data_IF_281197994904
#
_entry.id   IF_281197994904
#
_cell.length_a   1.000
_cell.length_b   1.000
_cell.length_c   1.000
_cell.angle_alpha   90.00
_cell.angle_beta   90.00
_cell.angle_gamma   90.00
#
_symmetry.space_group_name_H-M   'P 1'
#
loop_
_entity.id
_entity.type
_entity.pdbx_description
1 polymer ?
#
# COMPACT_ATOMS: atom_id res chain seq x y z
N UNK A 1 8.22 7.97 -10.97
CA UNK A 1 7.31 8.34 -9.56
C UNK A 1 6.03 9.17 -9.77
N UNK A 2 5.08 9.29 -9.28
CA UNK A 2 4.04 10.34 -9.71
C UNK A 2 3.26 10.93 -8.62
N UNK A 3 3.14 12.07 -8.01
CA UNK A 3 3.21 12.69 -6.47
C UNK A 3 2.27 14.07 -6.72
N UNK A 4 1.55 13.85 -8.13
CA UNK A 4 0.24 15.07 -8.53
C UNK A 4 1.16 16.32 -8.58
N UNK A 5 0.18 17.11 -7.98
CA UNK A 5 0.92 18.29 -8.06
C UNK A 5 1.89 18.52 -6.39
N UNK A 6 2.09 17.55 -5.80
CA UNK A 6 2.91 18.11 -4.72
C UNK A 6 4.30 18.16 -4.49
N UNK A 7 5.14 17.65 -5.67
CA UNK A 7 6.24 17.89 -6.11
C UNK A 7 7.09 17.08 -7.50
N UNK A 8 8.10 17.64 -7.98
CA UNK A 8 8.49 17.12 -9.09
C UNK A 8 10.15 16.35 -9.23
N UNK A 9 9.87 14.51 -9.06
CA UNK A 9 10.70 13.74 -8.76
C UNK A 9 11.77 13.88 -9.98
N UNK A 10 11.33 13.99 -10.89
CA UNK A 10 12.45 14.67 -12.03
C UNK A 10 13.86 15.47 -11.85
N UNK A 11 12.87 16.66 -11.27
CA UNK A 11 14.37 17.47 -10.65
C UNK A 11 14.46 17.61 -9.19
N UNK A 12 14.47 16.53 -8.79
CA UNK A 12 14.83 16.46 -7.21
C UNK A 12 13.70 17.45 -6.25
N UNK A 13 12.82 17.89 -6.68
CA UNK A 13 11.46 18.68 -6.08
C UNK A 13 11.34 17.88 -5.13
N UNK A 14 11.32 16.58 -4.92
CA UNK A 14 10.95 15.81 -3.64
C UNK A 14 11.72 15.63 -2.62
N UNK A 15 12.79 15.96 -2.90
CA UNK A 15 13.59 15.52 -1.68
C UNK A 15 13.84 16.23 -0.22
N UNK A 16 12.71 17.48 -0.34
CA UNK A 16 11.90 17.79 0.87
C UNK A 16 11.07 16.98 1.70
N UNK A 17 10.48 16.10 1.10
CA UNK A 17 9.40 15.21 1.40
C UNK A 17 10.34 14.23 2.86
N UNK A 18 11.28 14.30 2.56
CA UNK A 18 12.51 13.49 3.60
C UNK A 18 12.40 14.05 5.35
N UNK A 19 12.09 14.89 5.27
CA UNK A 19 11.85 15.74 6.69
C UNK A 19 10.71 15.32 7.55
N UNK A 20 9.52 15.39 6.63
CA UNK A 20 8.35 15.17 6.69
C UNK A 20 8.10 13.38 7.26
N UNK A 21 8.52 12.77 6.09
CA UNK A 21 8.96 11.13 6.75
C UNK A 21 9.32 10.98 8.02
N UNK A 22 10.56 11.38 8.17
CA UNK A 22 11.27 11.07 9.64
C UNK A 22 10.27 11.81 11.06
N UNK A 23 9.89 12.93 10.53
CA UNK A 23 8.92 13.59 11.48
C UNK A 23 7.58 12.48 11.84
N UNK A 24 6.89 12.12 11.02
CA UNK A 24 6.00 11.32 10.78
C UNK A 24 6.61 9.62 11.87
N UNK A 25 7.52 9.09 11.46
CA UNK A 25 8.14 7.99 11.96
C UNK A 25 8.45 8.34 13.33
N UNK A 26 9.03 9.27 13.55
CA UNK A 26 9.30 9.41 15.06
C UNK A 26 8.24 9.51 16.03
N UNK A 27 7.09 9.87 15.17
CA UNK A 27 5.55 9.72 16.27
C UNK A 27 5.17 8.34 16.00
N UNK A 28 5.88 6.94 15.71
CA UNK A 28 5.31 5.77 15.44
C UNK A 28 4.87 5.68 14.17
N UNK A 29 4.28 6.43 13.11
CA UNK A 29 3.89 6.21 11.85
C UNK A 29 4.79 5.57 11.10
N UNK A 30 4.31 4.33 10.12
CA UNK A 30 4.89 3.54 9.41
C UNK A 30 4.68 4.28 7.99
N UNK A 31 5.60 5.04 7.28
CA UNK A 31 5.82 5.31 6.15
C UNK A 31 5.83 4.43 4.72
N UNK A 32 5.10 3.70 4.06
CA UNK A 32 5.53 2.52 2.72
C UNK A 32 5.23 3.53 1.43
N UNK A 33 6.36 3.12 0.42
CA UNK A 33 5.94 3.42 -0.86
C UNK A 33 5.32 2.30 -1.67
N UNK A 34 3.83 3.03 -2.03
CA UNK A 34 3.32 1.94 -2.81
C UNK A 34 3.49 2.19 -3.82
N UNK A 35 3.94 0.98 -4.53
CA UNK A 35 4.11 0.67 -6.37
C UNK A 35 2.77 0.10 -7.01
N UNK A 36 2.88 0.64 -7.68
CA UNK A 36 1.62 0.31 -9.40
C UNK A 36 0.34 1.64 -8.94
N UNK A 37 -0.77 1.12 -8.57
CA UNK A 37 -2.07 1.83 -9.06
C UNK A 37 -2.62 2.49 -10.07
N UNK A 38 -4.02 2.38 -10.50
CA UNK A 38 -5.10 2.24 -11.57
C UNK A 38 -4.08 3.08 -12.83
N UNK A 39 -3.31 4.00 -12.64
CA UNK A 39 -2.62 4.58 -13.58
C UNK A 39 -1.37 4.60 -13.97
N UNK A 40 -0.55 4.38 -15.04
CA UNK A 40 0.79 4.13 -15.78
C UNK A 40 0.52 2.52 -16.06
N UNK A 41 2.07 2.55 -16.84
CA UNK A 41 1.99 0.90 -17.66
C UNK A 41 3.49 0.59 -16.71
N UNK A 42 2.85 -0.85 -15.88
CA UNK A 42 4.41 -1.51 -15.23
C UNK A 42 3.76 -3.07 -15.28
N UNK A 43 5.18 -3.37 -15.22
CA UNK A 43 5.51 -5.11 -15.70
C UNK A 43 6.42 -5.57 -15.01
N UNK A 44 6.61 -6.65 -14.68
CA UNK A 44 7.85 -7.32 -14.72
C UNK A 44 8.23 -8.10 -15.50
N UNK A 45 9.00 -8.54 -16.34
CA UNK A 45 9.13 -9.34 -17.27
C UNK A 45 9.91 -10.77 -17.09
N UNK A 46 10.49 -10.87 -15.54
CA UNK A 46 11.32 -11.86 -15.32
C UNK A 46 11.73 -12.10 -13.72
N UNK A 47 12.23 -13.09 -12.94
CA UNK A 47 12.81 -13.12 -11.95
C UNK A 47 13.76 -12.01 -11.47
N UNK A 48 14.68 -11.84 -12.35
CA UNK A 48 15.97 -11.04 -12.75
C UNK A 48 15.38 -9.54 -12.63
N UNK A 49 14.43 -9.49 -13.25
CA UNK A 49 13.90 -8.41 -13.85
C UNK A 49 13.12 -7.01 -12.43
N UNK A 50 12.76 -8.66 -11.26
CA UNK A 50 12.34 -7.98 -9.70
C UNK A 50 13.15 -7.84 -9.03
N UNK A 51 14.51 -8.40 -9.44
CA UNK A 51 15.19 -8.68 -8.41
C UNK A 51 16.28 -7.31 -8.31
N UNK A 52 16.58 -6.58 -9.67
CA UNK A 52 16.86 -4.96 -10.07
C UNK A 52 16.12 -4.32 -9.65
N UNK A 53 14.78 -4.28 -9.86
CA UNK A 53 13.49 -3.47 -9.43
C UNK A 53 13.96 -3.34 -7.86
N UNK A 54 14.10 -4.52 -6.99
CA UNK A 54 14.49 -4.82 -5.75
C UNK A 54 15.84 -3.89 -5.39
N UNK A 55 16.98 -3.81 -6.26
CA UNK A 55 18.19 -3.00 -5.68
C UNK A 55 18.30 -1.70 -6.47
N UNK A 56 17.21 -1.28 -6.46
CA UNK A 56 17.23 0.50 -6.99
C UNK A 56 17.97 1.31 -6.10
N UNK A 57 18.90 2.27 -6.45
CA UNK A 57 19.54 3.12 -5.63
C UNK A 57 19.04 4.51 -5.43
N UNK A 58 17.77 4.78 -6.57
CA UNK A 58 17.31 6.13 -6.74
C UNK A 58 16.72 6.43 -5.31
N UNK A 59 16.79 7.55 -5.11
CA UNK A 59 16.19 8.26 -3.93
C UNK A 59 15.30 9.79 -4.12
N UNK A 60 14.32 9.46 -4.77
CA UNK A 60 13.54 10.56 -5.43
C UNK A 60 12.65 11.57 -3.82
N UNK A 61 12.91 10.92 -3.27
CA UNK A 61 12.19 11.43 -1.55
C UNK A 61 13.58 11.92 -0.70
N UNK A 62 14.39 11.86 -1.30
CA UNK A 62 15.69 12.27 -0.84
C UNK A 62 16.18 11.16 0.64
N UNK A 63 16.90 11.78 1.48
CA UNK A 63 18.01 10.79 2.28
C UNK A 63 16.46 9.88 3.61
N UNK A 64 15.80 9.96 3.34
CA UNK A 64 14.94 8.96 4.77
C UNK A 64 14.76 7.62 3.86
N UNK A 65 14.80 6.98 5.07
CA UNK A 65 13.65 5.50 4.94
C UNK A 65 13.15 5.50 4.96
N UNK A 66 12.07 4.70 4.42
CA UNK A 66 10.93 4.80 4.85
C UNK A 66 11.10 3.05 5.31
N UNK A 67 9.66 2.62 5.38
CA UNK A 67 9.51 1.66 6.68
C UNK A 67 9.12 0.39 5.74
N UNK A 68 8.78 0.39 4.60
CA UNK A 68 7.86 -0.75 3.34
C UNK A 68 8.02 -0.43 2.22
N UNK A 69 7.54 -1.33 2.02
CA UNK A 69 6.69 -1.10 -0.15
C UNK A 69 5.40 -1.92 0.17
N UNK A 70 4.17 -1.08 -0.39
CA UNK A 70 2.90 -1.39 -0.57
C UNK A 70 2.71 -1.97 -2.13
N UNK A 71 2.38 -2.93 -2.14
CA UNK A 71 1.75 -3.89 -3.57
C UNK A 71 0.56 -3.61 -4.10
N UNK A 72 0.19 -2.12 -4.89
CA UNK A 72 -0.94 -1.83 -4.96
C UNK A 72 -0.98 -2.45 -6.79
N UNK A 73 -0.62 -3.43 -6.81
CA UNK A 73 -0.66 -3.52 -8.77
C UNK A 73 -1.95 -3.79 -9.33
N UNK A 74 -2.46 -3.12 -10.31
CA UNK A 74 -3.92 -2.84 -10.51
C UNK A 74 -4.00 -3.34 -11.89
N UNK A 75 -2.48 -3.36 -12.62
CA UNK A 75 -2.54 -3.24 -14.24
C UNK A 75 -1.45 -4.69 -14.73
N UNK A 76 -1.32 -4.71 -15.74
CA UNK A 76 -0.48 -5.72 -16.55
C UNK A 76 -0.77 -6.62 -15.95
N UNK A 77 0.50 -7.88 -15.70
CA UNK A 77 0.61 -9.06 -15.70
C UNK A 77 0.49 -9.71 -14.03
N UNK A 78 0.09 -10.65 -13.67
CA UNK A 78 0.59 -10.90 -12.03
C UNK A 78 1.77 -11.71 -12.11
N UNK A 79 2.64 -11.31 -12.62
CA UNK A 79 3.99 -12.59 -12.89
C UNK A 79 5.02 -11.60 -12.13
N UNK A 80 5.66 -12.48 -11.42
CA UNK A 80 6.93 -12.00 -10.84
C UNK A 80 7.12 -11.39 -9.63
N UNK A 81 5.71 -10.79 -8.96
CA UNK A 81 5.63 -10.03 -7.59
C UNK A 81 5.38 -10.91 -6.46
N UNK A 82 5.52 -12.14 -6.77
CA UNK A 82 6.53 -13.15 -5.19
C UNK A 82 7.71 -12.93 -5.57
N UNK A 83 7.82 -13.33 -6.79
CA UNK A 83 10.01 -12.83 -6.89
C UNK A 83 10.24 -11.47 -6.14
N UNK A 84 9.66 -10.10 -6.50
CA UNK A 84 10.23 -9.22 -5.75
C UNK A 84 9.93 -9.08 -4.38
N UNK A 85 8.98 -9.67 -3.60
CA UNK A 85 8.40 -9.78 -2.50
C UNK A 85 9.59 -10.68 -2.04
N UNK A 86 9.87 -11.69 -2.08
CA UNK A 86 10.74 -12.19 -1.77
C UNK A 86 12.27 -12.07 -1.54
N UNK A 87 12.74 -10.56 -2.35
CA UNK A 87 14.41 -10.34 -2.72
C UNK A 87 13.89 -9.01 -2.11
N UNK A 88 12.66 -8.16 -1.36
CA UNK A 88 12.88 -6.80 -0.52
C UNK A 88 13.02 -7.78 0.83
N UNK A 89 11.80 -9.16 1.12
CA UNK A 89 12.55 -9.32 2.33
C UNK A 89 13.50 -9.42 2.99
N UNK A 90 14.26 -10.53 2.16
CA UNK A 90 15.32 -10.63 2.16
C UNK A 90 16.43 -9.62 2.79
N UNK A 91 16.22 -8.33 1.94
CA UNK A 91 16.75 -6.87 3.36
C UNK A 91 16.11 -7.27 4.45
N UNK A 92 15.52 -7.33 5.07
CA UNK A 92 15.17 -7.40 6.32
C UNK A 92 16.20 -8.20 7.17
N UNK A 93 17.23 -9.22 6.79
CA UNK A 93 18.51 -9.82 7.26
C UNK A 93 19.66 -8.71 7.14
N UNK A 94 19.58 -7.83 7.11
CA UNK A 94 20.53 -6.93 6.64
C UNK A 94 20.44 -5.59 7.79
N UNK A 95 19.55 -5.13 8.99
CA UNK A 95 19.12 -4.53 10.05
C UNK A 95 17.52 -4.31 9.79
N UNK A 96 17.15 -3.25 9.70
CA UNK A 96 15.25 -2.39 9.80
C UNK A 96 14.81 -3.12 8.83
N UNK A 97 13.76 -4.32 9.86
CA UNK A 97 13.17 -4.77 8.95
C UNK A 97 12.11 -3.52 7.64
N UNK A 98 11.98 -4.55 6.66
CA UNK A 98 11.39 -3.85 5.00
C UNK A 98 10.02 -4.65 5.53
N UNK A 99 9.07 -3.83 5.86
CA UNK A 99 7.64 -4.42 5.73
C UNK A 99 7.30 -4.60 4.30
N UNK A 100 5.91 -5.09 4.03
CA UNK A 100 5.39 -5.37 3.07
C UNK A 100 4.14 -5.67 3.23
N UNK A 101 3.38 -4.69 2.27
CA UNK A 101 2.03 -4.41 1.97
C UNK A 101 1.67 -5.10 0.76
N UNK A 102 0.43 -5.01 0.44
CA UNK A 102 -0.43 -5.35 -0.84
C UNK A 102 -2.23 -4.68 -0.01
N UNK A 103 -2.68 -4.07 -1.77
CA UNK A 103 -3.73 -3.79 -2.23
C UNK A 103 -4.44 -4.21 -2.92
N UNK A 104 -4.50 -5.78 -2.70
CA UNK A 104 -5.37 -6.88 -3.71
C UNK A 104 -7.12 -6.25 -3.84
N UNK A 105 -7.54 -6.50 -4.73
CA UNK A 105 -8.89 -6.35 -5.32
C UNK A 105 -9.83 -6.97 -4.41
N UNK A 106 -11.10 -7.18 -3.73
CA UNK A 106 -11.63 -7.91 -3.19
C UNK A 106 -12.08 -9.29 -4.23
N UNK A 107 -12.22 -9.45 -5.25
CA UNK A 107 -12.53 -10.81 -5.85
C UNK A 107 -11.19 -11.80 -5.39
N UNK A 108 -11.57 -12.95 -4.86
CA UNK A 108 -10.77 -13.78 -4.12
C UNK A 108 -10.71 -15.28 -5.06
N UNK A 109 -9.17 -15.72 -5.22
CA UNK A 109 -7.76 -15.25 -5.55
C UNK A 109 -7.77 -13.85 -6.19
N UNK A 110 -7.00 -12.78 -5.87
CA UNK A 110 -6.81 -11.67 -6.81
C UNK A 110 -5.45 -11.77 -7.80
N UNK A 111 -6.15 -11.39 -8.78
CA UNK A 111 -5.49 -11.52 -10.23
C UNK A 111 -4.04 -11.42 -10.26
N UNK A 112 -3.81 -10.47 -9.72
CA UNK A 112 -2.43 -9.70 -9.99
C UNK A 112 -1.69 -9.90 -8.63
N UNK A 113 -2.03 -9.65 -7.29
CA UNK A 113 -1.08 -9.85 -6.24
C UNK A 113 -1.10 -11.12 -6.10
N UNK A 114 -2.30 -11.98 -5.85
CA UNK A 114 -2.60 -13.60 -5.18
C UNK A 114 -1.19 -13.97 -5.20
N UNK A 115 -0.38 -14.37 -6.16
CA UNK A 115 0.96 -15.19 -5.92
C UNK A 115 1.54 -14.65 -5.06
N UNK A 116 2.31 -13.47 -4.94
CA UNK A 116 2.81 -12.53 -4.10
C UNK A 116 1.63 -12.91 -2.94
N UNK A 117 1.10 -12.78 -2.50
CA UNK A 117 0.49 -12.97 -1.18
C UNK A 117 0.48 -14.33 -0.77
N UNK A 118 0.39 -15.74 -1.44
CA UNK A 118 0.33 -16.91 -1.32
C UNK A 118 2.18 -17.24 -0.66
N UNK A 119 2.60 -16.25 -0.63
CA UNK A 119 4.00 -16.12 -0.16
C UNK A 119 4.26 -16.30 1.78
N UNK A 120 3.22 -15.77 2.27
CA UNK A 120 3.34 -15.58 3.41
C UNK A 120 3.82 -14.45 3.82
N UNK A 121 5.02 -13.10 3.43
CA UNK A 121 5.67 -12.56 3.61
C UNK A 121 5.21 -11.19 4.05
N UNK A 122 3.56 -10.69 3.39
CA UNK A 122 3.15 -9.60 3.47
C UNK A 122 2.55 -9.51 5.50
N UNK A 123 3.13 -8.45 5.63
CA UNK A 123 2.69 -7.81 7.10
C UNK A 123 1.15 -7.45 7.18
N UNK A 124 0.76 -6.62 6.25
CA UNK A 124 -0.40 -5.79 6.08
C UNK A 124 -1.13 -6.32 4.59
N UNK A 125 -2.40 -6.28 4.87
CA UNK A 125 -3.39 -6.60 3.35
C UNK A 125 -4.68 -6.09 3.84
N UNK A 126 -4.49 -5.20 2.58
CA UNK A 126 -5.45 -3.85 2.54
C UNK A 126 -6.61 -4.15 1.57
N UNK A 127 -7.44 -5.64 1.92
CA UNK A 127 -8.48 -5.52 0.35
C UNK A 127 -9.15 -4.26 0.44
N UNK A 128 -9.15 -4.11 -0.93
CA UNK A 128 -10.07 -2.85 -1.49
C UNK A 128 -11.83 -3.40 -1.91
N UNK A 129 -12.54 -3.07 -0.76
CA UNK A 129 -13.59 -3.61 -0.90
C UNK A 129 -15.05 -2.59 -1.74
N UNK A 130 -14.08 -1.89 -2.58
CA UNK A 130 -14.65 -0.82 -3.44
C UNK A 130 -14.54 -1.66 -4.88
N UNK A 131 -15.02 -0.69 -5.99
CA UNK A 131 -15.11 -0.49 -7.83
C UNK A 131 -15.39 -2.17 -8.27
N UNK A 132 -15.75 -3.15 -7.32
CA UNK A 132 -15.85 -4.58 -7.70
C UNK A 132 -18.00 -5.09 -7.60
N UNK A 133 -18.05 -5.72 -8.99
CA UNK A 133 -19.20 -6.33 -8.96
C UNK A 133 -19.20 -6.92 -7.75
N UNK A 134 -20.40 -6.83 -7.02
CA UNK A 134 -21.94 -6.33 -7.32
C UNK A 134 -22.04 -4.81 -6.55
N UNK A 135 -20.01 -4.50 -5.40
CA UNK A 135 -20.24 -3.78 -5.22
C UNK A 135 -20.34 -1.95 -5.60
N UNK A 136 -20.72 -2.45 -7.18
CA UNK A 136 -20.40 -0.47 -7.21
C UNK A 136 -18.89 0.27 -6.96
N UNK A 137 -19.44 1.18 -6.62
CA UNK A 137 -18.74 2.09 -6.59
C UNK A 137 -18.15 1.75 -4.46
N UNK A 138 -18.71 0.89 -4.16
CA UNK A 138 -18.68 0.25 -2.62
C UNK A 138 -17.96 1.49 -1.71
N UNK A 139 -18.64 2.72 -1.66
CA UNK A 139 -18.56 3.73 -0.56
C UNK A 139 -19.58 3.17 0.62
N UNK A 140 -19.14 2.88 1.35
CA UNK A 140 -20.12 2.70 2.77
C UNK A 140 -20.19 3.89 3.69
N UNK A 141 -21.33 4.04 4.16
CA UNK A 141 -21.91 5.19 4.87
C UNK A 141 -21.47 5.15 6.41
N UNK A 142 -20.87 6.41 6.98
CA UNK A 142 -20.28 5.58 8.61
C UNK A 142 -20.44 5.30 9.24
N UNK A 143 -22.37 5.53 9.04
CA UNK A 143 -23.53 4.95 10.32
C UNK A 143 -23.08 3.40 9.86
N UNK A 144 -23.31 2.80 8.60
CA UNK A 144 -23.33 1.32 8.05
C UNK A 144 -21.80 0.46 8.95
N UNK A 145 -20.71 1.26 8.73
CA UNK A 145 -19.65 1.11 8.78
C UNK A 145 -19.90 0.58 10.32
N UNK A 146 -19.96 1.48 11.20
CA UNK A 146 -19.86 1.43 12.71
C UNK A 146 -20.65 0.26 13.37
N UNK A 147 -22.20 0.75 12.55
CA UNK A 147 -23.31 -0.13 13.47
C UNK A 147 -23.40 -2.06 12.20
N UNK A 148 -23.15 -2.08 11.72
CA UNK A 148 -23.11 -3.39 10.87
C UNK A 148 -21.45 -3.94 10.40
N UNK A 149 -20.80 -3.47 10.00
CA UNK A 149 -19.27 -3.76 9.48
C UNK A 149 -18.27 -3.80 10.29
N UNK A 150 -18.22 -3.09 10.99
CA UNK A 150 -17.20 -3.44 12.44
C UNK A 150 -17.53 -4.54 13.10
N UNK A 151 -18.77 -4.35 13.53
CA UNK A 151 -19.06 -5.39 14.44
C UNK A 151 -18.70 -6.30 14.14
N UNK A 152 -19.19 -7.03 12.66
CA UNK A 152 -19.21 -8.51 11.95
C UNK A 152 -17.67 -8.96 11.67
N UNK A 153 -16.43 -7.70 11.45
CA UNK A 153 -15.35 -8.82 11.44
C UNK A 153 -14.38 -7.90 12.32
N UNK A 154 -14.77 -7.28 13.59
CA UNK A 154 -13.37 -6.88 14.48
C UNK A 154 -13.34 -7.69 15.48
N UNK A 155 -14.29 -9.32 15.02
CA UNK A 155 -13.74 -10.61 16.14
C UNK A 155 -12.68 -11.28 15.82
N UNK A 156 -12.17 -11.13 14.39
CA UNK A 156 -11.28 -11.80 13.55
C UNK A 156 -9.92 -11.45 14.31
N UNK A 157 -9.16 -12.39 14.97
CA UNK A 157 -7.69 -12.49 15.20
C UNK A 157 -6.89 -11.36 13.90
N UNK A 158 -7.26 -11.82 12.83
CA UNK A 158 -6.30 -11.06 11.91
C UNK A 158 -6.91 -9.67 11.21
N UNK A 159 -8.08 -8.89 12.12
CA UNK A 159 -8.45 -7.93 11.78
C UNK A 159 -6.89 -6.94 12.08
N UNK A 160 -6.75 -5.17 11.28
CA UNK A 160 -5.64 -4.70 11.22
C UNK A 160 -6.45 -3.53 11.36
N UNK A 161 -7.67 -2.86 11.14
CA UNK A 161 -8.54 -1.70 11.02
C UNK A 161 -8.84 -1.99 9.66
N UNK A 162 -8.71 -0.42 9.28
CA UNK A 162 -9.11 0.35 7.83
C UNK A 162 -8.81 0.68 7.06
N UNK A 163 -8.65 0.95 5.81
CA UNK A 163 -7.76 1.78 4.99
C UNK A 163 -8.41 2.58 4.18
N UNK A 164 -8.01 3.54 4.15
CA UNK A 164 -8.88 4.69 3.55
C UNK A 164 -8.29 5.19 1.77
N UNK A 165 -9.15 5.05 0.92
CA UNK A 165 -8.95 6.06 -0.48
C UNK A 165 -9.52 6.67 -0.27
N UNK A 166 -8.73 8.01 -0.62
CA UNK A 166 -7.83 8.32 -0.06
C UNK A 166 -7.49 10.07 0.85
N UNK A 167 -6.33 10.31 1.31
CA UNK A 167 -6.21 12.10 2.57
C UNK A 167 -6.90 12.61 1.61
N UNK A 168 -6.96 12.79 0.59
CA UNK A 168 -7.82 14.42 -0.47
C UNK A 168 -9.34 13.88 0.31
N UNK A 169 -10.06 12.62 -0.28
CA UNK A 169 -11.37 12.31 -0.19
C UNK A 169 -11.89 12.42 1.77
N UNK A 170 -10.79 11.90 2.20
CA UNK A 170 -11.05 11.96 4.05
C UNK A 170 -11.00 13.51 4.51
N UNK A 171 -9.93 14.33 3.94
CA UNK A 171 -9.80 15.52 4.27
C UNK A 171 -11.48 16.48 3.92
N UNK A 172 -11.90 15.98 2.63
CA UNK A 172 -13.58 17.07 2.43
C UNK A 172 -14.38 16.25 3.05
N UNK A 173 -14.49 15.19 3.80
CA UNK A 173 -15.76 14.29 4.15
C UNK A 173 -15.68 13.89 5.43
N UNK A 174 -14.40 14.05 6.20
CA UNK A 174 -14.33 13.68 7.35
C UNK A 174 -14.38 12.36 7.83
N UNK A 175 -14.28 11.47 6.97
CA UNK A 175 -14.20 10.22 7.44
C UNK A 175 -13.88 9.71 8.56
N UNK A 176 -12.17 9.37 8.40
CA UNK A 176 -11.52 9.12 9.38
C UNK A 176 -11.49 9.25 10.94
N UNK A 177 -12.14 10.53 11.05
CA UNK A 177 -12.46 11.81 11.61
C UNK A 177 -13.11 10.76 12.69
N UNK A 178 -14.76 10.62 11.79
CA UNK A 178 -15.94 10.21 12.61
C UNK A 178 -16.50 8.76 12.54
N UNK A 179 -14.82 7.91 12.11
CA UNK A 179 -14.82 6.75 12.35
C UNK A 179 -13.81 5.97 13.71
N UNK A 180 -12.95 6.70 13.73
CA UNK A 180 -11.51 6.84 14.46
C UNK A 180 -11.40 5.98 15.72
N UNK A 181 -13.13 6.02 16.56
CA UNK A 181 -13.39 5.52 17.99
C UNK A 181 -13.68 4.24 17.96
N UNK A 182 -14.26 3.56 17.00
CA UNK A 182 -14.57 2.47 16.41
C UNK A 182 -13.96 1.64 15.68
N UNK A 183 -12.68 1.73 15.29
CA UNK A 183 -11.60 1.46 14.31
C UNK A 183 -10.70 0.70 16.05
#
# INVERSE_FOLDING_TARGET
MNLAGHCDPNSHGCTGLSADIKSRQAKGIKLMLSIGGAAGSYSLASPIDAQKVARTSSRPLGNSVLDGIDFDIEGGTGLYWDDLARYLSRYSKRGKKVYLSAAPQCPFPDARVGRALKTGLFDYVSVQFYNNAPSGSGFIQMSDLTSKVLPAIKGSRKFGGVMLWSKYYDDQSGYSKSIKDAV
#
